data_IF_836684907679
#
_entry.id   IF_836684907679
#
_cell.length_a   1.000
_cell.length_b   1.000
_cell.length_c   1.000
_cell.angle_alpha   90.00
_cell.angle_beta   90.00
_cell.angle_gamma   90.00
#
_symmetry.space_group_name_H-M   'P 1'
#
loop_
_entity.id
_entity.type
_entity.pdbx_description
1 polymer ?
#
# COMPACT_ATOMS: atom_id res chain seq x y z
N UNK A 1 -41.26 -28.10 23.34
CA UNK A 1 -40.93 -28.35 21.85
C UNK A 1 -39.88 -28.85 21.78
N UNK A 2 -39.38 -29.52 20.75
CA UNK A 2 -38.30 -30.32 20.83
C UNK A 2 -37.14 -29.63 19.97
N UNK A 3 -35.94 -29.71 20.34
CA UNK A 3 -35.07 -28.94 19.69
C UNK A 3 -34.27 -29.39 18.21
N UNK A 4 -34.76 -29.21 17.32
CA UNK A 4 -34.61 -29.36 15.99
C UNK A 4 -32.97 -28.86 15.58
N UNK A 5 -32.14 -29.38 15.22
CA UNK A 5 -30.48 -29.20 14.52
C UNK A 5 -30.76 -28.51 12.99
N UNK A 6 -30.59 -26.74 13.08
CA UNK A 6 -30.39 -26.61 11.59
C UNK A 6 -29.23 -26.95 11.03
N UNK A 7 -29.07 -27.36 10.08
CA UNK A 7 -27.31 -27.23 9.47
C UNK A 7 -27.54 -26.56 8.00
N UNK A 8 -26.62 -25.93 8.23
CA UNK A 8 -26.60 -25.03 6.93
C UNK A 8 -25.71 -25.46 6.03
N UNK A 9 -25.61 -25.41 4.56
CA UNK A 9 -24.82 -25.95 3.44
C UNK A 9 -23.40 -24.87 2.93
N UNK A 10 -22.48 -25.28 3.44
CA UNK A 10 -21.11 -24.43 3.21
C UNK A 10 -21.14 -24.28 1.02
N UNK A 11 -20.63 -23.27 1.21
CA UNK A 11 -20.48 -22.31 -0.04
C UNK A 11 -21.86 -21.61 -0.34
N UNK A 12 -21.29 -20.91 -1.72
CA UNK A 12 -22.62 -19.61 -2.24
C UNK A 12 -22.64 -20.33 -3.95
N UNK A 13 -23.93 -20.74 -4.02
CA UNK A 13 -24.54 -21.32 -5.46
C UNK A 13 -25.26 -20.14 -5.99
N UNK A 14 -24.41 -19.59 -7.02
CA UNK A 14 -24.94 -18.54 -7.90
C UNK A 14 -26.24 -19.00 -9.00
N UNK A 15 -26.11 -20.57 -9.11
CA UNK A 15 -27.17 -20.71 -10.14
C UNK A 15 -28.48 -21.15 -9.50
N UNK A 16 -28.92 -20.87 -8.15
CA UNK A 16 -30.11 -21.55 -8.01
C UNK A 16 -30.94 -20.30 -7.18
N UNK A 17 -32.29 -20.73 -7.12
CA UNK A 17 -33.03 -19.77 -6.26
C UNK A 17 -32.41 -19.34 -4.55
N UNK A 18 -32.90 -18.73 -3.96
CA UNK A 18 -32.90 -18.57 -2.29
C UNK A 18 -34.15 -20.19 -1.99
N UNK A 19 -35.27 -19.67 -2.72
CA UNK A 19 -36.57 -20.51 -2.73
C UNK A 19 -35.81 -22.90 -2.90
N UNK A 20 -35.47 -22.15 -3.90
CA UNK A 20 -34.89 -24.40 -4.44
C UNK A 20 -33.45 -24.22 -3.48
N UNK A 21 -32.45 -23.03 -2.89
CA UNK A 21 -31.40 -23.91 -1.84
C UNK A 21 -31.75 -24.74 -0.86
N UNK A 22 -32.70 -24.20 0.15
CA UNK A 22 -33.82 -25.15 0.85
C UNK A 22 -32.32 -25.15 2.30
N UNK A 23 -31.36 -24.32 2.65
CA UNK A 23 -30.65 -23.98 3.39
C UNK A 23 -28.94 -24.20 3.02
N UNK A 24 -28.92 -23.36 1.36
CA UNK A 24 -28.00 -22.67 1.25
C UNK A 24 -27.63 -21.50 1.00
N UNK A 25 -26.39 -20.73 0.29
CA UNK A 25 -26.65 -19.22 0.31
C UNK A 25 -26.40 -19.31 -1.01
N UNK A 26 -26.81 -18.23 -1.49
CA UNK A 26 -26.86 -17.61 -3.29
C UNK A 26 -26.31 -16.37 -3.10
N UNK A 27 -26.02 -15.77 -2.29
CA UNK A 27 -25.31 -14.23 -1.93
C UNK A 27 -24.39 -13.92 -0.36
N UNK A 28 -23.73 -13.18 -0.82
CA UNK A 28 -22.49 -13.35 0.21
C UNK A 28 -21.61 -11.94 0.07
N UNK A 29 -21.68 -11.10 1.40
CA UNK A 29 -20.53 -10.29 1.33
C UNK A 29 -19.68 -10.10 2.60
N UNK A 30 -18.70 -10.11 2.83
CA UNK A 30 -18.17 -10.09 3.87
C UNK A 30 -17.88 -11.43 4.83
N UNK A 31 -18.33 -12.65 4.30
CA UNK A 31 -17.99 -13.82 4.65
C UNK A 31 -17.48 -14.84 4.29
N UNK A 32 -17.04 -16.00 5.13
CA UNK A 32 -15.72 -17.10 4.68
C UNK A 32 -16.74 -18.57 5.13
N UNK A 33 -15.99 -19.64 4.31
CA UNK A 33 -16.61 -20.71 5.11
C UNK A 33 -15.59 -21.42 5.69
N UNK A 34 -15.69 -21.71 7.37
CA UNK A 34 -14.66 -22.70 8.01
C UNK A 34 -15.50 -23.68 8.35
N UNK A 35 -14.71 -24.70 8.60
CA UNK A 35 -15.57 -25.70 9.18
C UNK A 35 -16.77 -26.39 8.89
N UNK A 36 -16.99 -26.23 7.43
CA UNK A 36 -18.13 -26.34 7.11
C UNK A 36 -19.63 -25.28 7.69
N UNK A 37 -18.80 -24.21 8.07
CA UNK A 37 -20.02 -23.23 8.84
C UNK A 37 -19.90 -21.97 8.13
N UNK A 38 -20.66 -20.76 8.31
CA UNK A 38 -20.77 -19.27 7.78
C UNK A 38 -19.85 -18.54 9.00
N UNK A 39 -19.15 -17.80 8.32
CA UNK A 39 -18.62 -17.26 9.55
C UNK A 39 -18.58 -15.51 9.02
N UNK A 40 -18.43 -14.51 9.24
CA UNK A 40 -18.18 -13.02 9.26
C UNK A 40 -16.68 -12.65 8.79
N UNK A 41 -15.82 -12.38 7.87
CA UNK A 41 -14.59 -11.47 8.01
C UNK A 41 -14.36 -10.75 8.50
N UNK A 42 -13.81 -10.89 9.76
CA UNK A 42 -13.38 -10.00 10.78
C UNK A 42 -12.73 -8.97 10.61
N UNK A 43 -13.34 -8.06 9.66
CA UNK A 43 -12.71 -6.98 9.36
C UNK A 43 -11.57 -6.43 8.34
N UNK A 44 -11.24 -5.93 8.39
CA UNK A 44 -9.40 -4.94 8.06
C UNK A 44 -8.56 -4.45 9.10
N UNK A 45 -7.17 -4.93 9.13
CA UNK A 45 -6.46 -4.38 9.76
C UNK A 45 -5.58 -4.04 8.96
N UNK A 46 -5.05 -2.96 10.23
CA UNK A 46 -3.67 -1.91 9.61
C UNK A 46 -2.51 -3.15 9.75
N UNK A 47 -2.31 -2.40 8.13
CA UNK A 47 -0.55 -4.22 7.79
C UNK A 47 0.76 -3.58 8.48
N UNK A 48 1.35 -3.42 9.51
CA UNK A 48 2.41 -2.67 10.11
C UNK A 48 2.15 -1.54 10.69
N UNK A 49 3.01 -1.27 11.43
CA UNK A 49 3.46 0.64 12.32
C UNK A 49 3.86 1.60 11.68
N UNK A 50 4.80 1.10 10.49
CA UNK A 50 5.39 2.00 9.79
C UNK A 50 4.56 3.00 8.41
N UNK A 51 4.97 4.19 8.62
CA UNK A 51 3.81 4.79 7.23
C UNK A 51 5.26 5.29 6.13
N UNK A 52 4.28 5.65 4.96
CA UNK A 52 4.82 6.05 3.91
C UNK A 52 4.38 7.55 3.70
N UNK A 53 4.61 7.99 2.55
CA UNK A 53 4.42 9.58 1.89
C UNK A 53 3.19 9.18 0.64
N UNK A 54 2.39 9.62 0.47
CA UNK A 54 1.29 10.13 -0.45
C UNK A 54 0.29 8.88 -0.53
N UNK A 55 -0.52 8.92 -1.24
CA UNK A 55 -1.50 8.25 -1.44
C UNK A 55 -1.47 6.91 -2.17
N UNK A 56 -1.48 5.82 -1.88
CA UNK A 56 -1.81 4.74 -3.09
C UNK A 56 -2.24 5.11 -4.38
N UNK A 57 -1.63 4.45 -5.00
CA UNK A 57 -2.33 4.11 -6.44
C UNK A 57 -2.18 2.89 -7.18
N UNK A 58 -1.00 2.48 -6.77
CA UNK A 58 -0.59 1.14 -7.36
C UNK A 58 -0.04 0.24 -6.21
N UNK A 59 -0.16 -1.21 -6.06
CA UNK A 59 0.32 -2.12 -5.48
C UNK A 59 0.86 -3.46 -5.86
N UNK A 60 2.08 -3.71 -6.32
CA UNK A 60 2.42 -4.89 -6.49
C UNK A 60 3.06 -5.90 -5.92
N UNK A 61 2.36 -7.16 -5.79
CA UNK A 61 3.03 -8.35 -4.71
C UNK A 61 4.02 -9.26 -5.78
N UNK A 62 5.20 -9.57 -5.02
CA UNK A 62 6.12 -10.53 -5.41
C UNK A 62 6.95 -11.09 -4.84
N UNK A 63 7.52 -12.59 -4.92
CA UNK A 63 7.91 -12.94 -3.72
C UNK A 63 9.51 -13.51 -5.01
N UNK A 64 10.29 -13.04 -4.11
CA UNK A 64 11.98 -13.39 -4.36
C UNK A 64 12.38 -14.64 -4.69
N UNK A 65 13.66 -15.08 -5.33
CA UNK A 65 13.86 -16.58 -5.12
C UNK A 65 14.49 -17.36 -3.54
N UNK A 66 14.69 -16.18 -2.84
CA UNK A 66 15.09 -16.74 -1.41
C UNK A 66 13.85 -16.99 -0.55
N UNK A 67 12.75 -16.72 -1.17
CA UNK A 67 11.30 -16.84 -0.72
C UNK A 67 10.70 -15.85 -0.03
N UNK A 68 11.63 -14.49 0.01
CA UNK A 68 11.13 -13.10 0.68
C UNK A 68 9.68 -12.43 -0.04
N UNK A 69 9.04 -12.36 0.35
CA UNK A 69 7.79 -11.62 0.25
C UNK A 69 8.11 -9.71 -0.22
N UNK A 70 7.72 -9.17 -0.63
CA UNK A 70 7.82 -8.12 -1.38
C UNK A 70 6.36 -7.26 -1.90
N UNK A 71 6.36 -6.25 -1.32
CA UNK A 71 4.84 -5.44 -1.70
C UNK A 71 5.18 -4.21 -1.99
N UNK A 72 5.30 -3.42 -3.61
CA UNK A 72 5.59 -2.38 -4.16
C UNK A 72 4.37 -1.44 -4.04
N UNK A 73 4.19 -0.35 -3.60
CA UNK A 73 3.38 0.65 -3.35
C UNK A 73 3.42 1.86 -4.27
N UNK A 74 3.35 2.13 -4.68
CA UNK A 74 3.33 3.67 -6.11
C UNK A 74 2.48 4.53 -5.50
N UNK A 75 2.61 5.16 -4.71
CA UNK A 75 2.05 6.65 -4.59
C UNK A 75 2.28 7.48 -5.67
N UNK A 76 0.99 8.71 -5.08
CA UNK A 76 1.41 9.82 -6.37
C UNK A 76 2.55 10.75 -5.98
N UNK A 77 3.41 10.19 -4.71
CA UNK A 77 4.93 11.37 -4.40
C UNK A 77 5.84 10.35 -4.59
N UNK A 78 6.02 9.54 -4.24
CA UNK A 78 7.55 7.93 -3.96
C UNK A 78 6.44 6.75 -4.52
N UNK A 79 8.08 6.18 -4.91
CA UNK A 79 7.60 4.35 -5.04
C UNK A 79 8.19 3.34 -4.28
N UNK A 80 7.49 2.53 -3.24
CA UNK A 80 8.56 2.19 -1.66
C UNK A 80 7.85 0.97 -2.32
N UNK A 81 9.25 -0.22 -1.71
CA UNK A 81 8.96 -1.54 -1.79
C UNK A 81 8.98 -2.22 -0.03
N UNK A 82 7.50 -2.78 0.43
CA UNK A 82 7.66 -3.10 1.54
C UNK A 82 8.09 -4.10 1.56
N UNK A 83 9.00 -4.76 2.99
CA UNK A 83 9.46 -5.93 3.20
C UNK A 83 9.29 -5.89 4.37
N UNK A 84 8.61 -6.87 5.17
CA UNK A 84 8.24 -7.10 6.42
C UNK A 84 7.76 -6.13 7.45
N UNK A 85 8.24 -5.40 8.27
CA UNK A 85 7.41 -3.81 8.59
C UNK A 85 7.86 -2.47 7.84
N UNK A 86 9.11 -2.30 7.20
CA UNK A 86 10.00 -1.12 6.67
C UNK A 86 9.03 -1.13 5.20
N UNK A 87 9.21 -0.35 5.13
CA UNK A 87 9.01 0.38 3.92
C UNK A 87 10.34 1.74 3.01
N UNK A 88 10.76 0.78 1.99
CA UNK A 88 12.04 1.45 1.13
C UNK A 88 12.10 1.99 0.24
N UNK A 89 12.60 3.37 -0.06
CA UNK A 89 12.05 4.16 -0.87
C UNK A 89 12.77 3.51 -2.00
N UNK A 90 12.39 3.66 -3.07
CA UNK A 90 13.14 3.56 -4.57
C UNK A 90 12.58 3.80 -5.42
N UNK A 91 11.62 5.25 -5.62
CA UNK A 91 11.99 6.12 -5.64
C UNK A 91 13.36 6.68 -7.11
N UNK A 92 12.95 6.36 -8.58
CA UNK A 92 13.92 7.12 -9.61
C UNK A 92 14.53 8.34 -8.95
N UNK A 93 16.12 8.61 -9.09
CA UNK A 93 16.69 9.89 -9.01
C UNK A 93 16.70 10.52 -10.41
N UNK A 94 15.87 12.07 -10.91
CA UNK A 94 16.06 12.24 -11.90
C UNK A 94 17.41 13.00 -12.13
N UNK A 95 18.51 13.38 -11.10
CA UNK A 95 19.72 13.57 -11.97
C UNK A 95 20.57 13.73 -10.86
N UNK A 96 21.83 13.41 -10.87
CA UNK A 96 22.91 14.07 -9.64
C UNK A 96 23.63 15.07 -9.91
N UNK A 97 23.90 16.27 -9.45
CA UNK A 97 24.83 16.83 -9.74
C UNK A 97 26.27 16.84 -9.03
N UNK A 98 27.55 17.37 -9.61
CA UNK A 98 28.64 17.35 -9.13
C UNK A 98 28.76 17.83 -7.82
N UNK A 99 30.12 17.81 -6.63
CA UNK A 99 29.80 18.97 -5.80
C UNK A 99 30.76 19.92 -5.66
N UNK A 100 30.20 21.05 -5.77
CA UNK A 100 30.01 22.08 -5.86
C UNK A 100 29.18 23.21 -7.28
N UNK A 101 28.25 21.78 -8.25
CA UNK A 101 27.09 22.76 -8.94
C UNK A 101 26.17 23.64 -8.73
N UNK A 102 25.76 23.14 -7.06
CA UNK A 102 24.68 23.54 -6.37
C UNK A 102 25.34 24.70 -5.41
N UNK A 103 24.61 25.98 -5.78
CA UNK A 103 25.00 27.00 -4.55
C UNK A 103 23.78 27.04 -3.94
N UNK A 104 23.94 27.23 -2.49
CA UNK A 104 22.60 27.55 -1.10
C UNK A 104 23.11 29.22 -1.47
N UNK A 105 21.76 29.36 -0.82
CA UNK A 105 21.79 30.80 -0.32
C UNK A 105 20.42 31.17 0.90
N UNK A 106 20.88 31.50 2.10
CA UNK A 106 19.87 31.72 3.12
C UNK A 106 20.07 33.17 3.64
N UNK A 107 19.16 33.77 4.10
CA UNK A 107 18.48 34.98 4.51
C UNK A 107 18.15 34.62 6.40
N UNK A 108 18.84 35.44 7.18
CA UNK A 108 18.53 34.87 8.59
C UNK A 108 17.45 35.93 8.88
N UNK A 109 16.75 35.19 9.90
CA UNK A 109 15.07 35.02 10.02
C UNK A 109 14.26 34.30 9.13
N UNK A 110 14.46 34.52 7.75
CA UNK A 110 13.82 33.69 6.81
C UNK A 110 13.63 31.89 7.05
N UNK A 111 12.12 31.15 6.94
CA UNK A 111 12.35 29.73 6.50
C UNK A 111 12.33 29.42 4.97
N UNK A 112 12.99 30.32 4.56
CA UNK A 112 12.93 30.32 2.63
C UNK A 112 14.52 29.72 2.46
N UNK A 113 15.02 29.00 2.16
CA UNK A 113 16.69 28.71 1.20
C UNK A 113 16.64 28.72 0.02
N UNK A 114 17.06 29.62 -1.00
CA UNK A 114 17.35 29.28 -2.64
C UNK A 114 18.69 28.65 -2.75
N UNK A 115 18.13 27.67 -3.27
CA UNK A 115 19.03 26.62 -4.39
C UNK A 115 19.05 27.20 -5.41
N UNK A 116 20.28 27.12 -6.25
CA UNK A 116 20.48 27.48 -7.54
C UNK A 116 21.19 26.22 -7.86
N UNK A 117 20.93 25.52 -9.12
CA UNK A 117 21.38 25.01 -10.11
C UNK A 117 20.99 24.64 -11.17
N UNK A 118 22.08 24.44 -12.06
CA UNK A 118 21.57 24.82 -13.70
C UNK A 118 20.91 23.28 -14.19
N UNK A 119 20.04 23.89 -14.97
CA UNK A 119 19.14 22.86 -15.70
C UNK A 119 18.73 21.35 -14.39
N UNK A 120 18.29 21.86 -13.65
CA UNK A 120 17.93 21.34 -12.61
C UNK A 120 16.56 19.99 -12.53
N UNK A 121 16.20 20.78 -13.86
CA UNK A 121 14.73 20.21 -14.07
C UNK A 121 13.76 19.35 -12.86
N UNK A 122 13.87 20.17 -12.16
CA UNK A 122 12.60 19.88 -11.31
C UNK A 122 11.53 20.84 -11.11
N UNK A 123 10.45 20.65 -10.62
CA UNK A 123 9.12 20.83 -11.25
C UNK A 123 9.23 20.98 -9.59
N UNK A 124 7.68 22.01 -9.10
CA UNK A 124 6.81 22.38 -7.59
C UNK A 124 7.00 20.73 -7.32
N UNK A 125 6.77 20.46 -6.21
CA UNK A 125 6.64 19.18 -5.33
C UNK A 125 7.59 17.84 -5.97
N UNK A 126 8.60 18.48 -6.30
CA UNK A 126 9.64 17.29 -6.89
C UNK A 126 10.89 17.12 -5.27
N UNK A 127 10.94 15.81 -5.14
CA UNK A 127 12.14 15.70 -4.41
C UNK A 127 13.67 15.61 -4.87
N UNK A 128 14.05 16.14 -3.82
CA UNK A 128 15.38 16.65 -4.11
C UNK A 128 16.12 16.14 -2.94
N UNK A 129 17.43 15.29 -2.82
CA UNK A 129 17.81 15.03 -1.90
C UNK A 129 19.41 15.54 -1.80
N UNK A 130 19.76 16.57 -0.64
CA UNK A 130 21.11 16.97 -0.43
C UNK A 130 21.91 16.52 0.40
N UNK A 131 23.18 16.24 -0.02
CA UNK A 131 24.16 15.54 1.19
C UNK A 131 25.19 16.75 1.29
N UNK A 132 25.91 16.80 2.49
CA UNK A 132 26.94 17.78 2.68
C UNK A 132 27.26 19.25 2.49
N UNK A 133 25.88 19.70 2.53
CA UNK A 133 25.22 21.30 2.45
C UNK A 133 26.26 21.86 3.58
N UNK A 134 26.89 22.44 3.25
CA UNK A 134 27.53 23.55 4.72
C UNK A 134 27.49 24.97 4.22
#
# INVERSE_FOLDING_TARGET
MPLEKLIFKPGIVKEATDYAEGGGWTDGNLVRFRKNRVEKIGGWKKLGTSNFLGTPRAGHAWIALDGTKYFGVGTNLKYYIEQGDSYFDVTPIRSTTSAGDVTFAATNGSSTITVTDTSHGAENNDFVTFSGAA
#
